data_IF_946950015914
#
_entry.id   IF_946950015914
#
_cell.length_a   1.000
_cell.length_b   1.000
_cell.length_c   1.000
_cell.angle_alpha   90.00
_cell.angle_beta   90.00
_cell.angle_gamma   90.00
#
_symmetry.space_group_name_H-M   'P 1'
#
loop_
_entity.id
_entity.type
_entity.pdbx_description
1 polymer ?
#
# COMPACT_ATOMS: atom_id res chain seq x y z
N UNK A 1 -32.79 8.11 2.59
CA UNK A 1 -32.10 7.27 1.47
C UNK A 1 -31.33 8.04 1.20
N UNK A 2 -29.86 6.88 0.58
CA UNK A 2 -28.44 7.60 0.34
C UNK A 2 -28.63 6.95 -1.12
N UNK A 3 -27.82 6.99 -2.35
CA UNK A 3 -27.68 6.12 -3.55
C UNK A 3 -26.85 5.71 -3.15
N UNK A 4 -25.78 6.24 -2.57
CA UNK A 4 -24.39 5.44 -2.57
C UNK A 4 -23.79 5.32 -1.28
N UNK A 5 -23.48 4.38 -0.39
CA UNK A 5 -22.69 3.86 0.71
C UNK A 5 -21.48 3.37 0.46
N UNK A 6 -20.23 4.25 1.16
CA UNK A 6 -19.20 3.34 0.83
C UNK A 6 -18.79 3.00 2.69
N UNK A 7 -18.72 1.80 2.95
CA UNK A 7 -18.19 1.27 3.90
C UNK A 7 -16.37 1.14 3.61
N UNK A 8 -16.05 1.59 4.46
CA UNK A 8 -14.27 2.22 5.05
C UNK A 8 -14.16 3.55 4.58
N UNK A 9 -12.98 3.77 5.60
CA UNK A 9 -12.78 5.28 5.08
C UNK A 9 -11.32 5.42 5.04
N UNK A 10 -10.78 4.00 4.96
CA UNK A 10 -9.20 3.75 3.94
C UNK A 10 -9.29 4.47 2.97
N UNK A 11 -8.20 4.62 2.16
CA UNK A 11 -7.47 5.03 0.86
C UNK A 11 -8.69 4.54 0.10
N UNK A 12 -8.79 3.52 -0.35
CA UNK A 12 -9.49 2.47 -1.62
C UNK A 12 -10.95 3.76 -1.44
N UNK A 13 -11.68 3.73 0.14
CA UNK A 13 -13.09 3.97 0.22
C UNK A 13 -12.77 5.59 -0.29
N UNK A 14 -12.22 5.99 0.63
CA UNK A 14 -11.83 7.68 -0.09
C UNK A 14 -11.59 7.70 -1.41
N UNK A 15 -10.77 7.20 -2.14
CA UNK A 15 -10.88 7.59 -3.69
C UNK A 15 -12.15 6.77 -4.43
N UNK A 16 -12.60 5.92 -3.78
CA UNK A 16 -13.71 5.70 -4.29
C UNK A 16 -15.03 6.98 -4.28
N UNK A 17 -15.13 7.63 -2.74
CA UNK A 17 -16.09 8.95 -2.49
C UNK A 17 -15.56 9.70 -3.30
N UNK A 18 -14.47 10.47 -3.66
CA UNK A 18 -13.98 11.45 -4.54
C UNK A 18 -14.07 11.07 -5.82
N UNK A 19 -14.05 9.93 -6.56
CA UNK A 19 -14.37 9.74 -7.74
C UNK A 19 -16.23 9.83 -7.90
N UNK A 20 -16.64 9.04 -7.37
CA UNK A 20 -18.16 9.53 -7.44
C UNK A 20 -18.50 10.89 -6.94
N UNK A 21 -17.98 11.47 -6.13
CA UNK A 21 -18.63 12.85 -5.88
C UNK A 21 -19.00 13.54 -6.97
N UNK A 22 -18.47 13.14 -8.07
CA UNK A 22 -18.27 14.05 -9.80
C UNK A 22 -20.06 13.66 -10.66
N UNK A 23 -20.62 13.24 -9.66
CA UNK A 23 -22.09 12.91 -10.22
C UNK A 23 -22.81 13.43 -9.23
N UNK A 24 -24.21 13.64 -9.02
CA UNK A 24 -25.32 13.73 -8.45
C UNK A 24 -25.75 12.90 -7.66
N UNK A 25 -26.19 13.20 -6.54
CA UNK A 25 -26.59 11.94 -5.21
C UNK A 25 -26.00 12.13 -4.14
N UNK A 26 -26.80 11.44 -2.71
CA UNK A 26 -26.53 11.58 -1.79
C UNK A 26 -25.54 10.43 -1.20
N UNK A 27 -24.43 11.03 -1.05
CA UNK A 27 -23.22 9.68 -1.02
C UNK A 27 -22.52 9.80 0.64
N UNK A 28 -22.77 8.68 1.50
CA UNK A 28 -22.16 8.28 2.55
C UNK A 28 -20.81 7.48 2.61
N UNK A 29 -19.97 7.97 3.41
CA UNK A 29 -18.95 6.98 3.64
C UNK A 29 -18.84 6.67 5.24
N UNK A 30 -19.18 5.67 5.71
CA UNK A 30 -19.44 4.92 6.88
C UNK A 30 -17.19 4.76 7.19
N UNK A 31 -16.90 4.77 8.63
CA UNK A 31 -16.19 3.84 9.35
C UNK A 31 -16.24 3.42 10.29
N UNK A 32 -15.94 2.03 11.10
CA UNK A 32 -16.18 2.19 12.34
C UNK A 32 -15.15 2.74 13.24
N UNK A 33 -14.17 3.13 13.03
CA UNK A 33 -13.21 4.32 13.64
C UNK A 33 -13.73 5.07 13.57
N UNK A 34 -12.80 6.46 14.21
CA UNK A 34 -12.51 7.53 14.95
C UNK A 34 -12.89 8.81 13.52
N UNK A 35 -11.52 8.30 12.67
CA UNK A 35 -11.23 9.15 11.78
C UNK A 35 -10.87 8.43 10.73
N UNK A 36 -10.73 9.24 9.32
CA UNK A 36 -9.95 8.33 8.00
C UNK A 36 -8.74 8.18 8.62
N UNK A 37 -8.16 7.12 7.54
CA UNK A 37 -6.42 6.25 7.62
C UNK A 37 -6.32 5.35 8.65
N UNK A 38 -7.50 5.14 9.23
CA UNK A 38 -7.19 4.36 10.38
C UNK A 38 -6.82 2.73 10.90
N UNK A 39 -6.86 2.46 9.66
CA UNK A 39 -6.42 0.85 9.07
C UNK A 39 -4.85 0.83 8.48
N UNK A 40 -5.04 0.06 7.34
CA UNK A 40 -3.85 -0.61 6.92
C UNK A 40 -3.88 0.60 6.04
N UNK A 41 -4.04 1.96 5.34
CA UNK A 41 -3.82 2.75 5.05
C UNK A 41 -2.40 3.80 5.61
N UNK A 42 -2.97 3.66 7.37
CA UNK A 42 -2.19 4.33 7.84
C UNK A 42 -0.46 3.42 7.99
N UNK A 43 -0.62 2.49 7.79
CA UNK A 43 0.96 1.33 8.32
C UNK A 43 1.01 0.37 6.87
N UNK A 44 1.49 1.12 6.07
CA UNK A 44 2.80 0.35 4.87
C UNK A 44 3.49 0.97 4.36
N UNK A 45 4.53 0.66 3.32
CA UNK A 45 5.72 1.17 2.90
C UNK A 45 5.43 2.39 2.27
N UNK A 46 4.43 2.84 1.79
CA UNK A 46 3.88 4.32 1.33
C UNK A 46 4.80 4.10 0.05
N UNK A 47 4.71 3.25 -0.98
CA UNK A 47 5.11 2.94 -1.95
C UNK A 47 4.16 3.28 -3.28
N UNK A 48 4.55 4.17 -4.04
CA UNK A 48 4.08 3.96 -5.47
C UNK A 48 4.74 2.93 -5.95
N UNK A 49 4.44 1.41 -6.49
CA UNK A 49 4.93 0.57 -7.32
C UNK A 49 5.17 1.14 -8.91
N UNK A 50 6.03 1.00 -9.44
CA UNK A 50 6.14 1.70 -11.45
C UNK A 50 5.27 0.55 -11.90
N UNK A 51 5.01 -0.95 -11.77
CA UNK A 51 4.48 -2.10 -11.95
C UNK A 51 4.85 -3.40 -12.44
N UNK A 52 6.06 -3.61 -12.68
CA UNK A 52 7.36 -4.19 -12.97
C UNK A 52 7.10 -6.13 -12.77
N UNK A 53 5.95 -5.93 -10.79
CA UNK A 53 6.23 -7.23 -10.61
C UNK A 53 4.39 -8.07 -10.64
N UNK A 54 3.45 -7.47 -10.79
CA UNK A 54 2.30 -8.15 -11.13
C UNK A 54 2.03 -8.79 -12.19
N UNK A 55 1.69 -9.79 -12.49
CA UNK A 55 1.85 -10.99 -13.55
C UNK A 55 1.16 -10.25 -14.84
N UNK A 56 1.52 -10.54 -15.91
CA UNK A 56 0.93 -9.66 -16.88
C UNK A 56 -0.41 -10.50 -17.52
N UNK A 57 -1.26 -9.66 -17.94
CA UNK A 57 -2.66 -9.65 -18.57
C UNK A 57 -3.56 -9.73 -17.31
N UNK A 58 -2.86 -9.48 -15.93
CA UNK A 58 -4.00 -9.93 -14.78
C UNK A 58 -4.75 -8.02 -14.79
N UNK A 59 -5.55 -8.32 -13.94
CA UNK A 59 -6.15 -6.93 -13.43
C UNK A 59 -5.23 -5.93 -12.34
N UNK A 60 -4.78 -6.67 -11.41
CA UNK A 60 -3.61 -6.36 -10.56
C UNK A 60 -2.36 -5.50 -11.40
N UNK A 61 -1.96 -6.03 -12.59
CA UNK A 61 -0.92 -5.55 -13.66
C UNK A 61 -1.34 -4.03 -14.06
N UNK A 62 -2.42 -4.38 -14.47
CA UNK A 62 -3.21 -3.28 -14.98
C UNK A 62 -3.37 -2.24 -14.39
N UNK A 63 -4.14 -2.31 -13.44
CA UNK A 63 -4.41 -1.27 -12.03
C UNK A 63 -3.01 -0.60 -11.42
N UNK A 64 -2.13 -1.10 -11.00
CA UNK A 64 -1.13 -0.84 -10.34
C UNK A 64 -0.18 -0.08 -11.44
N UNK A 65 -0.12 -0.08 -12.91
CA UNK A 65 0.51 0.52 -13.74
C UNK A 65 -0.56 1.98 -14.11
N UNK A 66 -1.91 1.72 -14.22
CA UNK A 66 -2.64 3.49 -14.21
C UNK A 66 -2.60 4.06 -12.95
N UNK A 67 -2.59 3.31 -11.94
CA UNK A 67 -2.27 4.18 -10.43
C UNK A 67 -1.00 4.31 -10.48
N UNK A 68 0.03 4.18 -10.90
CA UNK A 68 1.41 5.15 -10.80
C UNK A 68 1.02 5.69 -11.85
N UNK A 69 0.59 5.72 -13.08
CA UNK A 69 0.67 7.09 -14.33
C UNK A 69 -0.20 8.36 -13.56
N UNK A 70 -1.51 8.13 -12.66
CA UNK A 70 -2.11 8.81 -11.98
C UNK A 70 -1.95 9.65 -11.23
N UNK A 71 -0.80 9.31 -10.28
CA UNK A 71 -0.13 9.61 -8.67
C UNK A 71 0.63 11.12 -9.44
N UNK A 72 1.34 11.05 -10.30
CA UNK A 72 2.07 12.69 -10.30
C UNK A 72 0.81 13.77 -10.56
N UNK A 73 -0.22 13.60 -11.31
CA UNK A 73 -1.07 14.64 -11.09
C UNK A 73 -2.38 14.37 -10.41
N UNK A 74 -2.49 13.33 -9.47
CA UNK A 74 -3.55 13.36 -8.81
C UNK A 74 -2.73 13.85 -7.38
N UNK A 75 -1.24 14.29 -7.07
CA UNK A 75 -0.56 14.52 -6.41
C UNK A 75 -0.67 16.21 -6.14
N UNK A 76 -0.54 17.05 -7.29
CA UNK A 76 -0.88 18.09 -8.15
C UNK A 76 -2.21 18.78 -7.50
N UNK A 77 -3.48 18.21 -8.32
CA UNK A 77 -4.61 17.96 -7.87
C UNK A 77 -5.22 18.26 -6.76
N UNK A 78 -4.68 17.98 -5.62
CA UNK A 78 -4.59 17.43 -4.42
C UNK A 78 -4.01 18.03 -3.78
N UNK A 79 -2.61 18.06 -3.91
CA UNK A 79 -1.75 18.86 -3.07
C UNK A 79 -0.52 18.33 -1.51
N UNK A 80 -0.55 16.73 -1.63
CA UNK A 80 -0.27 15.85 -1.04
C UNK A 80 1.23 15.67 -1.64
N UNK A 81 2.21 15.12 -0.75
CA UNK A 81 3.24 15.04 -0.42
C UNK A 81 3.64 13.67 -1.62
N UNK A 82 4.15 13.57 -2.71
CA UNK A 82 4.57 12.46 -3.33
C UNK A 82 5.86 12.91 -4.16
N UNK A 83 7.02 12.10 -4.26
CA UNK A 83 8.05 11.83 -5.11
C UNK A 83 8.21 10.68 -6.16
N UNK A 84 8.79 10.75 -6.98
CA UNK A 84 9.55 9.84 -8.08
C UNK A 84 10.85 9.47 -7.88
N UNK A 85 10.95 8.80 -6.69
CA UNK A 85 12.50 8.87 -6.39
C UNK A 85 13.00 7.52 -6.67
N UNK A 86 12.28 6.88 -8.03
CA UNK A 86 12.67 5.31 -8.49
C UNK A 86 12.62 4.14 -7.72
N UNK A 87 12.89 3.13 -7.69
CA UNK A 87 12.75 1.49 -7.11
C UNK A 87 14.35 0.82 -7.66
N UNK A 88 14.87 -0.07 -7.05
CA UNK A 88 16.16 -1.02 -7.45
C UNK A 88 15.51 -2.45 -7.00
N UNK A 89 15.36 -3.45 -7.63
CA UNK A 89 15.50 -4.83 -7.31
C UNK A 89 16.50 -5.47 -7.21
N UNK A 90 17.53 -5.38 -6.46
CA UNK A 90 19.04 -5.89 -6.26
C UNK A 90 18.99 -7.31 -6.19
N UNK A 91 19.56 -7.78 -7.02
CA UNK A 91 20.19 -8.69 -7.43
C UNK A 91 21.57 -9.27 -6.67
N UNK A 92 21.76 -10.34 -5.79
CA UNK A 92 22.66 -10.30 -5.03
C UNK A 92 23.73 -12.01 -5.39
N UNK A 93 23.60 -12.58 -6.25
CA UNK A 93 23.97 -13.47 -7.09
C UNK A 93 23.72 -13.73 -8.73
N UNK A 94 25.22 -13.90 -9.21
CA UNK A 94 24.61 -14.25 -11.14
C UNK A 94 23.73 -15.65 -11.20
N UNK A 95 23.97 -16.57 -10.22
CA UNK A 95 22.36 -17.42 -10.57
C UNK A 95 20.94 -16.98 -10.10
N UNK A 96 21.04 -15.84 -9.93
CA UNK A 96 19.19 -15.21 -9.92
C UNK A 96 19.60 -13.86 -11.03
N UNK A 97 20.37 -13.85 -11.66
CA UNK A 97 20.10 -13.00 -12.74
C UNK A 97 19.10 -13.65 -13.82
N UNK A 98 18.78 -14.70 -14.24
CA UNK A 98 17.69 -14.91 -14.94
C UNK A 98 16.04 -14.68 -14.06
N UNK A 99 16.12 -14.95 -13.16
CA UNK A 99 14.90 -14.16 -12.08
C UNK A 99 14.64 -12.54 -12.32
N UNK A 100 15.94 -11.80 -12.18
CA UNK A 100 15.78 -10.26 -12.57
C UNK A 100 15.30 -9.76 -14.08
N UNK A 101 15.92 -10.69 -14.68
CA UNK A 101 15.54 -11.01 -16.51
C UNK A 101 14.44 -10.87 -16.60
N UNK A 102 13.71 -12.12 -15.62
CA UNK A 102 12.18 -12.31 -16.03
C UNK A 102 11.28 -11.56 -15.69
N UNK A 103 11.95 -10.69 -14.59
CA UNK A 103 11.17 -9.69 -14.40
C UNK A 103 11.16 -8.29 -14.81
N UNK A 104 12.26 -8.07 -15.33
CA UNK A 104 12.51 -7.17 -15.95
C UNK A 104 11.22 -7.27 -16.88
N UNK A 105 11.14 -8.27 -18.09
CA UNK A 105 10.37 -8.73 -19.52
C UNK A 105 8.90 -8.63 -19.07
N UNK A 106 8.93 -9.60 -17.64
CA UNK A 106 7.12 -8.90 -17.18
C UNK A 106 7.24 -7.56 -17.19
N UNK A 107 7.76 -6.45 -17.04
CA UNK A 107 7.24 -4.94 -16.78
C UNK A 107 7.39 -4.46 -17.93
N UNK A 108 8.31 -4.86 -18.44
CA UNK A 108 8.14 -4.46 -19.83
C UNK A 108 6.79 -4.90 -20.82
N UNK A 109 6.15 -5.88 -20.93
CA UNK A 109 4.93 -6.64 -21.35
C UNK A 109 4.12 -5.34 -20.14
N UNK A 110 4.25 -5.27 -18.82
CA UNK A 110 3.00 -4.41 -18.14
C UNK A 110 3.20 -3.15 -18.89
N UNK A 111 3.98 -3.10 -19.71
CA UNK A 111 3.82 -1.15 -20.38
C UNK A 111 4.73 -0.02 -19.49
N UNK A 112 5.60 -0.99 -18.42
CA UNK A 112 6.45 -0.03 -17.53
C UNK A 112 7.57 0.81 -18.17
N UNK A 113 7.50 2.05 -18.08
CA UNK A 113 8.54 2.32 -19.33
C UNK A 113 9.89 2.99 -18.20
N UNK A 114 10.94 2.72 -18.98
CA UNK A 114 12.54 3.56 -18.69
C UNK A 114 13.29 1.93 -17.85
N UNK A 115 12.47 1.21 -17.89
CA UNK A 115 13.18 0.17 -17.21
C UNK A 115 14.70 -0.49 -17.63
N UNK A 116 15.21 -0.47 -16.55
CA UNK A 116 16.46 -0.93 -17.22
C UNK A 116 17.03 -1.74 -15.99
N UNK A 117 17.86 -2.72 -16.36
CA UNK A 117 18.96 -4.08 -15.85
C UNK A 117 20.31 -3.14 -16.02
N UNK A 118 21.04 -2.65 -14.89
CA UNK A 118 21.92 -1.73 -14.31
C UNK A 118 23.03 -3.19 -14.08
N UNK A 119 24.25 -2.92 -14.12
CA UNK A 119 25.29 -3.85 -13.28
C UNK A 119 25.70 -3.11 -12.50
N UNK A 120 26.79 -3.90 -11.53
CA UNK A 120 27.12 -3.31 -10.39
C UNK A 120 27.02 -2.04 -9.92
N UNK A 121 28.24 -1.78 -11.63
CA UNK A 121 29.01 -0.29 -11.26
C UNK A 121 27.51 0.65 -11.23
N UNK A 122 26.79 0.85 -11.96
CA UNK A 122 25.94 1.55 -12.39
C UNK A 122 25.09 1.79 -10.65
N UNK A 123 24.96 0.65 -10.58
CA UNK A 123 23.98 0.07 -9.39
C UNK A 123 24.63 1.12 -8.36
N UNK A 124 25.59 1.14 -7.82
CA UNK A 124 26.81 1.95 -6.97
C UNK A 124 26.93 3.19 -7.35
N UNK A 125 26.54 3.83 -8.52
CA UNK A 125 26.70 5.39 -8.56
C UNK A 125 25.17 5.80 -8.17
N UNK A 126 24.26 4.85 -8.58
CA UNK A 126 22.60 5.29 -7.95
C UNK A 126 22.51 5.72 -6.68
N UNK A 127 23.08 4.03 -5.70
CA UNK A 127 22.75 4.15 -4.65
C UNK A 127 23.89 3.66 -3.93
N UNK A 128 24.41 4.30 -3.14
CA UNK A 128 26.09 3.76 -2.74
C UNK A 128 26.65 2.79 -1.61
N UNK A 129 25.02 2.84 -0.69
CA UNK A 129 25.01 1.69 0.20
C UNK A 129 24.29 0.81 -0.09
N UNK A 130 23.83 0.39 -1.11
CA UNK A 130 23.76 -0.64 -1.45
C UNK A 130 24.69 -2.00 -1.53
N UNK A 131 24.59 -2.80 -0.30
CA UNK A 131 25.32 -4.35 -0.52
C UNK A 131 26.34 -4.23 -1.94
N UNK A 132 27.81 -4.59 -1.19
CA UNK A 132 29.03 -4.47 -2.13
C UNK A 132 28.91 -6.03 -2.78
N UNK A 133 28.21 -7.03 -2.32
CA UNK A 133 27.82 -8.10 -3.08
C UNK A 133 26.95 -8.27 -3.89
N UNK A 134 25.98 -7.39 -4.33
CA UNK A 134 25.15 -6.71 -5.25
C UNK A 134 25.68 -7.35 -7.15
N UNK A 135 25.24 -7.95 -7.71
CA UNK A 135 25.98 -7.87 -8.93
C UNK A 135 24.87 -7.38 -9.85
N UNK A 136 23.94 -6.85 -9.75
CA UNK A 136 23.00 -6.34 -10.71
C UNK A 136 21.55 -5.72 -10.28
N UNK A 137 20.71 -4.51 -10.42
CA UNK A 137 19.44 -4.66 -10.17
C UNK A 137 18.56 -4.48 -11.52
N UNK A 138 16.96 -4.57 -11.23
CA UNK A 138 16.31 -4.09 -11.91
C UNK A 138 16.41 -2.32 -11.58
N UNK A 139 16.65 -1.09 -12.87
CA UNK A 139 15.90 0.05 -12.37
C UNK A 139 14.48 0.64 -13.16
N UNK A 140 13.90 1.04 -12.23
CA UNK A 140 12.45 1.38 -12.32
C UNK A 140 12.29 3.24 -11.74
N UNK A 141 12.76 4.48 -12.78
CA UNK A 141 12.61 5.51 -12.38
C UNK A 141 11.45 5.78 -12.20
N UNK A 142 10.52 4.85 -12.56
CA UNK A 142 8.68 5.68 -12.19
C UNK A 142 8.07 5.13 -11.04
N UNK A 143 8.98 4.53 -10.51
CA UNK A 143 8.20 4.02 -8.97
C UNK A 143 8.71 5.56 -8.03
N UNK A 144 7.95 5.82 -7.06
CA UNK A 144 7.92 6.89 -6.35
C UNK A 144 7.77 6.22 -4.69
N UNK A 145 7.62 7.63 -3.50
CA UNK A 145 6.98 7.49 -2.91
C UNK A 145 6.31 8.55 -2.48
N UNK A 146 4.62 8.34 -1.41
CA UNK A 146 3.50 9.13 -1.11
C UNK A 146 3.91 9.06 0.46
N UNK A 147 2.87 10.19 0.89
CA UNK A 147 2.67 10.42 2.39
C UNK A 147 1.54 9.47 2.20
N UNK A 148 0.81 8.60 2.44
CA UNK A 148 -0.19 7.60 2.83
C UNK A 148 -1.00 8.41 3.60
N UNK A 149 -0.73 8.73 4.53
CA UNK A 149 -1.71 9.96 5.49
C UNK A 149 -2.73 10.74 4.55
N UNK A 150 -0.88 12.09 4.39
CA UNK A 150 -1.84 13.03 3.36
C UNK A 150 -2.73 12.39 1.98
N UNK A 151 -2.27 11.42 1.39
CA UNK A 151 -2.83 11.17 0.20
C UNK A 151 -4.57 10.74 0.62
N UNK A 152 -4.49 9.62 2.05
CA UNK A 152 -5.85 9.50 2.44
C UNK A 152 -6.92 10.54 2.85
N UNK A 153 -5.86 11.62 3.59
CA UNK A 153 -7.02 12.95 3.92
C UNK A 153 -7.34 13.41 2.77
N UNK A 154 -6.05 14.20 1.85
CA UNK A 154 -6.81 14.66 0.56
C UNK A 154 -8.01 14.28 -0.06
N UNK A 155 -7.82 12.92 -0.38
CA UNK A 155 -8.85 12.20 -0.94
C UNK A 155 -10.47 12.40 -0.56
N UNK A 156 -10.45 12.34 0.88
CA UNK A 156 -11.54 12.37 1.58
C UNK A 156 -11.94 13.88 1.81
N UNK A 157 -11.27 15.01 1.98
CA UNK A 157 -11.14 16.10 2.18
C UNK A 157 -11.76 16.20 0.90
N UNK A 158 -11.31 16.32 -0.19
CA UNK A 158 -11.86 16.24 -1.61
C UNK A 158 -13.61 15.88 -1.53
N UNK A 159 -13.45 14.64 -1.08
CA UNK A 159 -15.03 14.39 -1.21
C UNK A 159 -15.98 14.92 -0.53
N UNK A 160 -15.59 15.11 1.23
CA UNK A 160 -16.36 16.12 1.63
C UNK A 160 -16.73 17.55 1.13
N UNK A 161 -15.78 18.34 0.44
CA UNK A 161 -15.89 19.45 -0.21
C UNK A 161 -16.99 19.42 -1.52
N UNK A 162 -16.81 17.79 -2.39
CA UNK A 162 -18.04 17.74 -2.98
C UNK A 162 -19.23 17.27 -2.94
N UNK A 163 -19.76 17.02 -1.06
CA UNK A 163 -20.68 16.83 -0.95
C UNK A 163 -21.02 15.44 -0.43
N UNK A 164 -19.97 14.81 -0.35
CA UNK A 164 -20.08 13.34 0.21
C UNK A 164 -20.46 13.22 2.08
N UNK A 165 -20.92 12.87 2.37
CA UNK A 165 -21.18 13.26 3.60
C UNK A 165 -20.65 11.42 4.77
N UNK A 166 -19.41 12.20 5.65
CA UNK A 166 -18.64 11.20 6.53
C UNK A 166 -19.39 10.64 7.75
N UNK A 167 -19.07 9.67 8.33
CA UNK A 167 -20.00 9.19 9.64
C UNK A 167 -18.99 8.29 9.91
N UNK A 168 -18.70 8.67 11.31
CA UNK A 168 -16.95 7.96 12.21
C UNK A 168 -18.02 7.05 12.89
N UNK A 169 -17.58 6.06 13.78
CA UNK A 169 -17.58 5.35 14.98
C UNK A 169 -18.59 5.07 14.40
N UNK A 170 -19.25 4.04 13.39
CA UNK A 170 -19.96 3.74 12.85
C UNK A 170 -20.06 2.30 11.83
N UNK A 171 -20.10 0.91 13.28
CA UNK A 171 -19.69 -0.12 12.82
C UNK A 171 -20.97 -0.88 11.98
N UNK A 172 -20.58 -1.36 10.67
CA UNK A 172 -21.63 -2.28 10.51
C UNK A 172 -22.08 -3.50 10.74
N UNK A 173 -23.14 -4.07 10.56
CA UNK A 173 -23.37 -5.14 11.61
C UNK A 173 -24.05 -5.89 11.02
N UNK A 174 -24.58 -5.88 9.84
CA UNK A 174 -25.37 -6.36 8.66
C UNK A 174 -26.35 -5.97 7.20
N UNK A 175 -26.72 -6.50 6.36
CA UNK A 175 -27.40 -5.97 5.76
C UNK A 175 -29.24 -6.91 4.78
N UNK A 176 -29.98 -5.97 5.19
CA UNK A 176 -31.13 -6.51 4.02
C UNK A 176 -31.45 -5.84 3.23
N UNK A 177 -31.83 -6.88 2.18
CA UNK A 177 -32.11 -6.25 0.83
C UNK A 177 -33.73 -6.58 0.93
N UNK A 178 -34.13 -5.22 0.31
CA UNK A 178 -35.77 -4.30 0.67
C UNK A 178 -35.90 -3.74 -0.85
N UNK A 179 -37.03 -4.55 -1.58
CA UNK A 179 -37.65 -3.93 -2.15
C UNK A 179 -37.12 -3.04 -3.53
N UNK A 180 -35.71 -3.43 -3.63
CA UNK A 180 -34.93 -2.39 -4.89
C UNK A 180 -33.81 -1.63 -3.96
N UNK A 181 -33.64 -1.88 -2.56
CA UNK A 181 -32.58 -1.09 -1.93
C UNK A 181 -31.91 -1.96 -0.85
N UNK A 182 -30.47 -1.52 -0.39
CA UNK A 182 -30.23 -2.18 0.94
C UNK A 182 -30.89 -1.01 2.03
N UNK A 183 -31.07 -1.89 2.97
CA UNK A 183 -30.78 -1.67 4.63
C UNK A 183 -30.06 -2.02 4.82
N UNK A 184 -28.85 -1.02 5.56
CA UNK A 184 -27.49 -1.49 6.21
C UNK A 184 -27.51 -1.18 7.90
N UNK A 185 -27.79 -2.24 8.74
CA UNK A 185 -27.70 -2.27 9.88
C UNK A 185 -26.56 -1.94 10.65
N UNK A 186 -26.42 -0.61 11.49
CA UNK A 186 -25.05 -0.56 12.21
C UNK A 186 -25.41 -0.09 13.77
N UNK A 187 -24.45 -0.40 14.69
CA UNK A 187 -24.45 -0.10 15.61
C UNK A 187 -25.04 1.34 16.52
N UNK A 188 -25.38 2.37 15.60
CA UNK A 188 -26.41 3.42 15.12
C UNK A 188 -27.04 3.43 14.69
N UNK A 189 -28.27 2.28 14.52
CA UNK A 189 -29.14 2.78 13.67
C UNK A 189 -29.27 2.04 11.77
N UNK A 190 -30.27 1.95 11.36
CA UNK A 190 -30.30 1.43 9.77
C UNK A 190 -30.25 2.61 9.19
N UNK A 191 -29.51 2.63 7.91
CA UNK A 191 -29.10 3.56 6.59
C UNK A 191 -30.24 2.65 5.90
N UNK A 192 -30.29 3.37 4.87
CA UNK A 192 -30.88 2.62 3.28
C UNK A 192 -29.99 3.67 2.10
N UNK A 193 -30.17 2.64 1.59
CA UNK A 193 -29.15 2.92 0.15
C UNK A 193 -29.71 2.15 -1.31
N UNK A 194 -29.41 3.11 -2.38
CA UNK A 194 -29.33 2.02 -3.41
C UNK A 194 -28.41 1.22 -4.10
N UNK A 195 -27.03 1.06 -3.35
CA UNK A 195 -25.71 0.95 -3.69
C UNK A 195 -25.31 1.19 -2.75
N UNK A 196 -23.98 -0.32 -2.26
CA UNK A 196 -23.12 -0.45 -1.37
C UNK A 196 -21.74 -0.65 -1.81
N UNK A 197 -20.74 -0.23 -1.60
CA UNK A 197 -19.02 -0.24 -1.96
C UNK A 197 -18.56 -0.72 -0.92
N UNK A 198 -17.95 -1.79 -0.54
CA UNK A 198 -16.93 -2.57 0.21
C UNK A 198 -15.88 -2.36 0.45
N UNK A 199 -15.22 -1.16 0.85
CA UNK A 199 -13.73 -0.91 0.99
C UNK A 199 -13.73 -0.56 2.74
N UNK A 200 -13.81 -2.36 3.29
CA UNK A 200 -13.72 -2.65 4.64
C UNK A 200 -12.16 -3.39 4.71
N UNK A 201 -11.24 -3.08 3.87
CA UNK A 201 -9.98 -3.63 4.01
C UNK A 201 -9.55 -4.84 4.23
N UNK A 202 -9.08 -5.13 5.26
CA UNK A 202 -9.12 -7.04 6.34
C UNK A 202 -10.39 -6.94 6.65
N UNK A 203 -11.64 -6.58 6.94
CA UNK A 203 -12.40 -7.26 7.04
C UNK A 203 -13.53 -6.99 5.81
N UNK A 204 -13.33 -6.70 4.58
CA UNK A 204 -13.96 -6.57 3.75
C UNK A 204 -14.88 -8.54 3.31
N UNK A 205 -13.95 -9.18 3.61
CA UNK A 205 -14.40 -10.69 3.39
C UNK A 205 -15.69 -10.71 4.62
N UNK A 206 -15.88 -10.22 5.58
CA UNK A 206 -16.57 -9.67 6.61
C UNK A 206 -18.12 -9.68 6.08
N UNK A 207 -18.23 -8.34 5.68
CA UNK A 207 -19.07 -7.99 5.15
C UNK A 207 -19.57 -8.63 3.71
N UNK A 208 -18.73 -9.11 2.88
CA UNK A 208 -18.73 -9.53 1.75
C UNK A 208 -20.17 -10.87 2.11
N UNK A 209 -19.20 -11.80 2.96
CA UNK A 209 -19.93 -12.72 3.44
C UNK A 209 -21.19 -12.47 4.21
N UNK A 210 -22.09 -11.85 4.34
CA UNK A 210 -23.15 -11.60 5.04
C UNK A 210 -24.56 -11.41 3.52
N UNK A 211 -23.74 -11.06 2.54
CA UNK A 211 -24.69 -10.64 1.54
C UNK A 211 -24.46 -11.90 0.31
N UNK A 212 -23.17 -12.71 0.14
CA UNK A 212 -23.11 -13.47 -0.90
C UNK A 212 -22.85 -14.85 -0.52
N UNK A 213 -23.40 -15.85 -1.95
CA UNK A 213 -23.07 -16.80 -1.51
C UNK A 213 -22.39 -17.60 -1.71
N UNK A 214 -21.23 -17.03 -2.26
CA UNK A 214 -19.77 -17.44 -2.92
C UNK A 214 -19.30 -16.93 -1.02
N UNK A 215 -18.86 -17.64 -0.83
CA UNK A 215 -17.61 -16.98 0.25
C UNK A 215 -16.19 -16.40 0.02
N UNK A 216 -15.82 -15.31 0.59
CA UNK A 216 -14.49 -15.21 0.58
C UNK A 216 -13.76 -15.44 1.94
N UNK A 217 -12.32 -15.64 2.11
CA UNK A 217 -11.53 -15.43 3.10
C UNK A 217 -10.38 -14.56 3.09
N UNK A 218 -10.10 -13.83 3.73
CA UNK A 218 -9.32 -12.73 4.33
C UNK A 218 -8.11 -13.40 5.49
N UNK A 219 -7.21 -13.72 5.21
CA UNK A 219 -6.13 -13.60 5.96
C UNK A 219 -5.04 -12.62 6.09
N UNK A 220 -5.22 -11.78 7.05
CA UNK A 220 -4.41 -10.82 7.77
C UNK A 220 -2.49 -11.04 7.57
N UNK A 221 -2.14 -10.23 6.92
CA UNK A 221 -0.32 -10.78 6.88
C UNK A 221 0.07 -9.46 7.13
N UNK A 222 0.62 -9.77 8.39
CA UNK A 222 1.27 -8.34 9.14
C UNK A 222 2.70 -7.82 8.48
N UNK A 223 2.96 -7.10 8.66
CA UNK A 223 4.03 -6.35 8.10
C UNK A 223 4.55 -5.13 9.62
N UNK A 224 6.08 -5.90 10.37
CA UNK A 224 6.06 -4.73 11.13
C UNK A 224 7.42 -4.24 10.13
N UNK A 225 7.44 -3.28 10.96
CA UNK A 225 8.30 -1.79 10.18
C UNK A 225 9.36 -1.50 11.30
N UNK A 226 10.60 -0.33 10.82
CA UNK A 226 11.17 -0.04 11.42
C UNK A 226 11.35 1.56 11.20
N UNK A 227 11.13 2.76 11.35
CA UNK A 227 10.98 4.00 10.83
C UNK A 227 12.50 4.55 12.01
N UNK A 228 13.66 4.92 11.28
CA UNK A 228 14.36 5.53 11.20
C UNK A 228 14.71 7.14 11.55
N UNK A 229 15.54 7.85 12.18
CA UNK A 229 15.23 9.20 12.23
C UNK A 229 15.92 10.32 10.81
N UNK A 230 15.27 11.03 10.49
CA UNK A 230 15.84 12.31 9.33
C UNK A 230 17.17 12.53 9.56
N UNK A 231 17.48 12.17 10.67
CA UNK A 231 19.47 12.49 10.88
C UNK A 231 19.94 11.37 9.93
N UNK A 232 19.58 10.55 9.44
CA UNK A 232 20.27 9.20 8.42
C UNK A 232 19.71 9.41 7.03
N UNK A 233 18.63 10.31 7.09
CA UNK A 233 17.13 10.50 5.46
C UNK A 233 17.84 10.40 4.66
N UNK A 234 19.50 10.59 4.33
CA UNK A 234 20.18 10.82 3.30
C UNK A 234 20.76 9.16 2.86
N UNK A 235 20.73 8.37 3.80
CA UNK A 235 21.43 7.24 3.79
C UNK A 235 20.68 6.03 2.32
N UNK A 236 19.62 6.25 1.85
CA UNK A 236 19.47 5.84 0.53
C UNK A 236 18.59 6.56 0.10
N UNK A 237 18.51 6.93 -1.34
CA UNK A 237 17.44 7.76 -2.35
C UNK A 237 17.08 7.37 -2.94
N UNK A 238 16.73 5.74 -3.02
CA UNK A 238 15.61 5.31 -4.16
C UNK A 238 14.87 4.20 -2.78
N UNK A 239 14.13 3.58 -3.32
CA UNK A 239 13.60 2.48 -3.14
C UNK A 239 13.97 1.33 -2.89
N UNK A 240 14.83 0.15 -2.19
CA UNK A 240 15.60 -0.57 -2.55
C UNK A 240 14.70 -1.94 -1.87
N UNK A 241 14.59 -3.05 -2.75
CA UNK A 241 14.10 -4.01 -2.73
C UNK A 241 15.09 -5.46 -3.12
N UNK A 242 14.47 -6.07 -2.49
CA UNK A 242 15.07 -7.80 -3.05
C UNK A 242 14.07 -8.55 -3.81
N UNK A 243 14.61 -9.40 -4.84
CA UNK A 243 14.59 -10.00 -5.54
C UNK A 243 13.36 -10.74 -4.74
N UNK A 244 12.04 -11.10 -5.45
CA UNK A 244 11.17 -11.54 -5.07
C UNK A 244 11.22 -13.55 -5.04
N UNK A 245 11.04 -13.34 -3.55
CA UNK A 245 10.89 -14.85 -3.24
C UNK A 245 9.78 -15.58 -2.58
N UNK A 246 9.82 -16.83 -2.55
CA UNK A 246 8.71 -17.11 -2.04
C UNK A 246 7.36 -16.60 -1.32
N UNK A 247 7.69 -15.58 -0.40
CA UNK A 247 6.81 -15.07 0.60
C UNK A 247 6.11 -13.36 -0.07
N UNK A 248 6.96 -13.01 -1.45
CA UNK A 248 6.90 -11.98 -1.96
C UNK A 248 8.44 -11.19 -1.92
N UNK A 249 8.16 -10.20 -1.89
CA UNK A 249 9.78 -8.93 -2.82
C UNK A 249 10.33 -9.18 -1.14
N UNK A 250 10.46 -9.40 -0.18
CA UNK A 250 11.34 -9.69 1.14
C UNK A 250 10.85 -8.18 1.59
N UNK A 251 12.68 -7.46 2.40
CA UNK A 251 12.42 -6.61 3.23
C UNK A 251 12.53 -5.25 2.44
N UNK A 252 12.05 -4.56 2.16
CA UNK A 252 12.90 -3.05 1.81
C UNK A 252 13.24 -2.14 2.91
N UNK A 253 14.15 -1.66 2.28
CA UNK A 253 14.84 -0.24 2.57
C UNK A 253 14.45 1.03 1.59
N UNK A 254 13.63 2.35 2.11
CA UNK A 254 13.66 3.44 1.45
C UNK A 254 13.24 4.67 2.10
N UNK A 255 13.42 5.50 1.50
CA UNK A 255 13.53 6.78 1.81
C UNK A 255 11.71 7.17 2.39
N UNK A 256 11.35 8.19 2.87
CA UNK A 256 10.12 8.93 2.68
C UNK A 256 10.02 9.84 2.59
N UNK A 257 8.83 10.59 2.01
CA UNK A 257 8.78 11.81 1.52
C UNK A 257 9.31 13.07 2.68
N UNK A 258 8.87 12.80 4.18
CA UNK A 258 9.84 13.62 5.24
C UNK A 258 10.76 13.16 5.58
N UNK A 259 12.07 12.52 4.82
CA UNK A 259 12.96 12.04 4.84
C UNK A 259 13.84 11.63 6.01
N UNK A 260 12.77 10.44 6.69
CA UNK A 260 12.87 9.36 7.29
C UNK A 260 12.96 8.15 7.09
N UNK A 261 13.65 7.42 6.85
CA UNK A 261 14.31 5.80 6.15
C UNK A 261 13.20 4.94 7.11
N UNK A 262 12.47 4.25 5.79
CA UNK A 262 11.55 2.97 6.42
C UNK A 262 12.31 1.70 5.81
N UNK A 263 11.98 0.93 7.26
CA UNK A 263 12.66 -0.51 6.58
C UNK A 263 11.58 -1.65 7.14
N UNK A 264 11.07 -2.29 6.11
CA UNK A 264 10.35 -3.19 6.34
C UNK A 264 9.53 -3.63 5.02
N UNK A 265 8.55 -4.63 4.83
CA UNK A 265 7.84 -5.64 6.22
C UNK A 265 8.14 -6.60 5.98
N UNK A 266 8.38 -6.85 7.45
CA UNK A 266 8.13 -8.42 7.70
C UNK A 266 6.70 -9.10 6.88
N UNK A 267 6.72 -10.38 6.96
CA UNK A 267 5.19 -10.95 6.07
C UNK A 267 5.01 -12.48 7.06
N UNK A 268 4.11 -12.05 7.57
CA UNK A 268 3.60 -13.05 8.71
C UNK A 268 2.06 -13.01 8.80
N UNK A 269 1.88 -13.95 8.15
CA UNK A 269 0.04 -14.93 8.74
C UNK A 269 -0.47 -14.51 10.07
N UNK A 270 -1.60 -14.51 10.48
CA UNK A 270 -2.10 -13.86 11.58
C UNK A 270 -3.73 -14.04 11.42
N UNK A 271 -4.50 -14.44 12.65
CA UNK A 271 -5.65 -14.61 12.52
C UNK A 271 -6.22 -13.53 12.93
N UNK A 272 -5.70 -12.08 13.82
CA UNK A 272 -6.18 -11.78 14.50
C UNK A 272 -6.37 -10.43 13.61
N UNK A 273 -7.33 -9.52 13.29
CA UNK A 273 -7.76 -8.14 12.27
C UNK A 273 -7.05 -6.87 12.86
N UNK A 274 -6.86 -7.00 14.37
CA UNK A 274 -6.27 -6.01 14.89
C UNK A 274 -5.36 -6.28 15.55
N UNK A 275 -4.45 -6.88 15.16
CA UNK A 275 -2.65 -8.07 15.62
C UNK A 275 -2.08 -6.51 14.88
N UNK A 276 -1.81 -5.19 15.41
CA UNK A 276 -1.26 -4.29 14.72
C UNK A 276 0.19 -3.88 15.88
N UNK A 277 -0.03 -4.70 16.91
CA UNK A 277 1.64 -5.03 17.34
C UNK A 277 2.89 -5.37 16.71
N UNK A 278 4.14 -4.88 17.33
CA UNK A 278 5.22 -5.33 16.60
C UNK A 278 5.85 -6.16 17.66
N UNK A 279 6.35 -7.37 16.85
CA UNK A 279 7.50 -8.21 18.26
C UNK A 279 8.72 -8.02 18.48
N UNK A 280 9.56 -8.80 18.86
CA UNK A 280 10.67 -8.64 19.20
C UNK A 280 11.06 -9.28 17.71
N UNK A 281 10.79 -11.06 17.50
CA UNK A 281 11.29 -12.01 16.35
C UNK A 281 10.83 -11.00 15.15
N UNK A 282 9.81 -10.77 14.97
CA UNK A 282 9.91 -9.85 13.91
C UNK A 282 10.16 -8.80 13.34
N UNK A 283 11.03 -7.50 14.46
CA UNK A 283 12.00 -6.69 14.06
C UNK A 283 13.42 -7.57 14.30
N UNK A 284 13.95 -8.41 14.45
CA UNK A 284 15.31 -9.32 14.18
C UNK A 284 15.24 -9.95 13.04
N UNK A 285 13.85 -10.54 12.41
CA UNK A 285 14.24 -10.99 11.36
C UNK A 285 14.16 -9.56 10.09
N UNK A 286 13.43 -8.41 9.96
CA UNK A 286 13.67 -7.37 9.60
C UNK A 286 14.78 -6.98 9.58
N UNK A 287 15.74 -6.76 10.62
CA UNK A 287 16.84 -6.04 10.25
C UNK A 287 17.58 -7.05 10.41
N UNK A 288 17.62 -8.42 9.99
CA UNK A 288 18.76 -9.26 9.46
C UNK A 288 18.33 -9.39 8.00
N UNK A 289 17.24 -9.29 7.34
CA UNK A 289 16.61 -9.66 6.35
C UNK A 289 17.47 -7.96 5.30
N UNK A 290 17.33 -6.74 5.89
CA UNK A 290 17.83 -6.00 5.05
C UNK A 290 19.12 -5.60 5.19
N UNK A 291 19.98 -5.97 6.26
CA UNK A 291 21.31 -6.24 6.14
C UNK A 291 22.14 -6.80 4.55
N UNK A 292 21.26 -7.73 3.93
CA UNK A 292 21.59 -8.25 2.56
C UNK A 292 21.36 -7.44 1.42
N UNK A 293 20.66 -6.60 1.47
CA UNK A 293 20.61 -6.12 0.49
C UNK A 293 20.95 -4.04 0.72
N UNK A 294 21.29 -3.80 2.00
CA UNK A 294 22.15 -2.55 2.24
C UNK A 294 23.19 -2.58 3.21
N UNK A 295 24.55 -2.33 3.07
CA UNK A 295 25.30 -2.38 4.24
C UNK A 295 25.00 -1.33 5.69
N UNK A 296 25.96 -1.71 6.09
CA UNK A 296 25.69 -0.91 7.27
C UNK A 296 24.66 0.36 8.12
N UNK A 297 23.37 -0.74 7.50
CA UNK A 297 21.80 0.40 7.61
C UNK A 297 22.11 0.63 9.06
N UNK A 298 21.91 2.42 9.61
CA UNK A 298 22.14 3.25 10.68
C UNK A 298 20.53 2.43 11.59
N UNK A 299 20.49 1.25 12.15
CA UNK A 299 19.14 0.93 12.46
C UNK A 299 18.85 1.69 14.11
N UNK A 300 19.87 1.50 14.26
CA UNK A 300 20.40 2.54 16.11
C UNK A 300 19.93 3.65 16.16
N UNK A 301 19.34 4.10 14.87
CA UNK A 301 18.74 5.56 14.82
C UNK A 301 16.85 5.17 14.68
N UNK A 302 17.11 4.28 14.76
CA UNK A 302 15.10 4.03 14.63
C UNK A 302 14.69 4.85 16.24
N UNK A 303 13.50 5.44 15.46
CA UNK A 303 12.67 6.35 16.68
C UNK A 303 11.13 5.57 17.04
N UNK A 304 11.33 4.42 16.20
CA UNK A 304 9.97 4.13 16.22
C UNK A 304 9.43 2.74 15.50
N UNK A 305 8.71 1.85 15.93
CA UNK A 305 8.20 0.44 15.07
C UNK A 305 6.73 0.59 15.31
N UNK A 306 6.32 -0.02 13.89
CA UNK A 306 4.71 -0.30 13.82
C UNK A 306 4.46 -1.01 12.69
N UNK A 307 3.17 -1.68 12.86
CA UNK A 307 3.12 -2.98 12.23
C UNK A 307 1.38 -2.41 11.39
N UNK A 308 1.65 -2.91 10.45
CA UNK A 308 -0.17 -2.90 8.91
C UNK A 308 -0.29 -4.38 8.75
N UNK A 309 -1.38 -4.80 8.57
CA UNK A 309 -2.46 -5.70 7.83
C UNK A 309 -2.35 -5.59 6.69
N UNK A 310 -2.23 -5.86 5.75
CA UNK A 310 -2.02 -6.78 4.49
C UNK A 310 -3.43 -7.94 4.40
N UNK A 311 -4.73 -7.19 3.77
CA UNK A 311 -5.41 -8.09 3.27
C UNK A 311 -5.19 -9.25 2.29
N UNK A 312 -5.36 -10.42 2.45
CA UNK A 312 -4.24 -11.42 1.72
C UNK A 312 -5.38 -12.62 1.51
N UNK A 313 -5.44 -12.96 0.29
CA UNK A 313 -6.71 -14.12 -0.01
C UNK A 313 -6.24 -15.41 -0.82
#
# INVERSE_FOLDING_TARGET
MYDIIVIGAGVTGCAVARYLSRYEGRMLVLDKEEDVCCGTSKANSAIIHAGFDAANGTLMAKMNLEGNLMMPQLAKDLDFDFQMNGSLVVCMSEEDLPKLQALYENGVKNGVKQLEIVDAKRLHELEPNVSKKAVAALWAPTGGIVCPFNLTIALAENAYDNGVEFQFNTQVQGFTWKDGYWVIHTDKGDLETRYVVNAAGVYADVLHNMVSTRKLHITPRRGDYCLLDRQVGGFVSHTVFQLPGKLGKGVLVSTTVHGNIIVGPTAIDIEDRDGTNTTAAGLEELISKAGISVDNLPIRQTITSFAGLRAHE
#
